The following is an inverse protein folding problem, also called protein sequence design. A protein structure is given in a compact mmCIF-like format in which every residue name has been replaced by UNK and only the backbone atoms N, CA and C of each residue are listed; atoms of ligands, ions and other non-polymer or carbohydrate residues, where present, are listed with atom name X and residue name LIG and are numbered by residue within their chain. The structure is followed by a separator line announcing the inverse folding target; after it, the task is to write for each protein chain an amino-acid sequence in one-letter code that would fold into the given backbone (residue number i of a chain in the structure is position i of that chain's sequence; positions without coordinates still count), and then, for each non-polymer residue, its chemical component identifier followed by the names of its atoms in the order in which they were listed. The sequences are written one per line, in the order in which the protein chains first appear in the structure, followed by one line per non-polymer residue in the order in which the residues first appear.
data_IF_772464322799
#
_entry.id   IF_772464322799
#
_cell.length_a   1.000
_cell.length_b   1.000
_cell.length_c   1.000
_cell.angle_alpha   90.00
_cell.angle_beta   90.00
_cell.angle_gamma   90.00
#
_symmetry.space_group_name_H-M   'P 1'
#
loop_
_entity.id
_entity.type
_entity.pdbx_description
1 polymer ?
#
# COMPACT_ATOMS: atom_id res chain seq x y z
N UNK A 1 8.61 -24.58 28.09
CA UNK A 1 10.31 -24.19 27.59
C UNK A 1 10.87 -25.70 28.30
N UNK A 2 12.11 -25.73 27.21
CA UNK A 2 12.97 -26.77 27.82
C UNK A 2 13.90 -26.64 28.66
N UNK A 3 14.35 -27.37 29.71
CA UNK A 3 15.68 -26.78 30.68
C UNK A 3 16.54 -26.25 30.11
N UNK A 4 17.69 -25.33 30.66
CA UNK A 4 18.21 -24.79 30.26
C UNK A 4 18.68 -23.63 30.20
N UNK A 5 17.30 -22.49 30.09
CA UNK A 5 17.68 -21.10 30.52
C UNK A 5 17.96 -21.02 31.39
N UNK A 6 19.12 -20.12 31.87
CA UNK A 6 19.71 -19.31 33.34
C UNK A 6 19.65 -17.67 32.73
N UNK A 7 19.54 -17.50 34.49
CA UNK A 7 20.07 -15.97 34.83
C UNK A 7 21.45 -15.91 34.19
N UNK A 8 22.13 -14.95 33.24
CA UNK A 8 23.52 -14.91 32.83
C UNK A 8 23.62 -14.97 31.10
N UNK A 9 22.78 -15.95 30.97
CA UNK A 9 22.64 -16.40 29.15
C UNK A 9 22.00 -15.44 28.27
N UNK A 10 23.26 -15.51 27.28
CA UNK A 10 23.54 -14.76 26.76
C UNK A 10 23.01 -14.42 25.62
N UNK A 11 22.95 -13.22 24.14
CA UNK A 11 23.30 -14.01 23.09
C UNK A 11 23.25 -12.34 22.45
N UNK A 12 24.12 -12.91 21.19
CA UNK A 12 24.66 -11.36 20.30
C UNK A 12 23.82 -11.55 19.24
N UNK A 13 23.58 -10.55 18.41
CA UNK A 13 23.02 -9.83 17.10
C UNK A 13 24.38 -8.93 16.17
N UNK A 14 24.33 -9.29 15.15
CA UNK A 14 25.27 -8.35 14.33
C UNK A 14 24.64 -7.47 13.24
N UNK A 15 24.40 -6.22 13.13
CA UNK A 15 24.02 -5.94 11.46
C UNK A 15 25.28 -5.23 10.71
N UNK A 16 24.97 -4.59 9.63
CA UNK A 16 25.24 -3.14 9.27
C UNK A 16 24.53 -2.43 9.21
N UNK A 17 24.68 -1.15 9.47
CA UNK A 17 23.57 -0.03 8.78
C UNK A 17 23.73 0.47 7.77
N UNK A 18 22.30 0.28 7.07
CA UNK A 18 22.11 0.49 5.74
C UNK A 18 21.18 1.75 5.37
N UNK A 19 21.02 2.00 4.42
CA UNK A 19 19.76 3.37 4.32
C UNK A 19 18.29 2.63 4.49
N UNK A 20 18.25 1.44 4.70
CA UNK A 20 16.88 1.65 5.17
C UNK A 20 16.47 1.02 6.91
N UNK A 21 18.17 1.43 7.32
CA UNK A 21 17.76 1.46 9.07
C UNK A 21 18.20 3.07 9.88
N UNK A 22 18.68 4.28 8.59
CA UNK A 22 18.79 5.30 9.09
C UNK A 22 17.52 6.42 9.13
N UNK A 23 17.42 7.46 10.30
CA UNK A 23 16.55 8.84 10.25
C UNK A 23 17.42 9.52 9.35
N UNK A 24 17.15 10.39 8.52
CA UNK A 24 17.67 12.47 8.15
C UNK A 24 17.66 12.95 9.42
N UNK A 25 18.40 13.06 10.39
CA UNK A 25 18.80 14.07 11.30
C UNK A 25 18.52 15.50 10.13
N UNK A 26 17.47 17.26 10.95
CA UNK A 26 17.18 17.91 9.76
C UNK A 26 16.65 17.73 8.73
N UNK A 27 16.48 16.57 8.78
CA UNK A 27 14.86 16.55 7.79
C UNK A 27 13.53 16.20 8.54
N UNK A 28 12.35 16.78 8.11
CA UNK A 28 11.25 16.28 8.60
C UNK A 28 11.02 14.66 8.43
N UNK A 29 10.85 13.31 9.15
CA UNK A 29 10.82 12.18 8.56
C UNK A 29 9.50 12.27 8.31
N UNK A 30 9.43 11.41 7.11
CA UNK A 30 7.78 11.48 7.00
C UNK A 30 6.77 10.99 7.73
N UNK A 31 7.24 10.03 8.89
CA UNK A 31 6.56 9.64 9.89
C UNK A 31 5.99 10.76 11.50
N UNK A 32 6.90 11.51 11.35
CA UNK A 32 6.62 12.72 12.16
C UNK A 32 5.69 13.64 11.61
N UNK A 33 4.70 13.83 12.37
CA UNK A 33 3.12 14.36 11.77
C UNK A 33 3.09 16.14 11.44
N UNK A 34 2.10 16.24 11.26
CA UNK A 34 2.60 18.44 10.92
C UNK A 34 2.83 19.36 11.69
N UNK A 35 2.64 18.40 12.94
CA UNK A 35 3.65 19.57 14.09
C UNK A 35 4.97 19.86 14.24
N UNK A 36 6.33 19.15 13.55
CA UNK A 36 7.33 19.83 13.09
C UNK A 36 7.03 21.22 12.05
N UNK A 37 6.38 20.80 11.14
CA UNK A 37 6.23 22.33 10.09
C UNK A 37 5.63 23.41 11.04
N UNK A 38 5.12 23.26 11.83
CA UNK A 38 4.73 24.34 12.61
C UNK A 38 5.48 24.76 13.75
N UNK A 39 6.75 24.46 14.03
CA UNK A 39 7.64 24.83 14.75
C UNK A 39 8.74 26.34 14.25
N UNK A 40 8.45 26.34 13.23
CA UNK A 40 9.01 27.54 12.73
C UNK A 40 10.15 27.42 12.26
N UNK A 41 11.25 26.50 12.83
CA UNK A 41 12.26 25.96 12.85
C UNK A 41 13.18 26.10 11.72
N UNK A 42 14.19 27.05 11.11
CA UNK A 42 14.67 27.13 9.95
C UNK A 42 15.41 25.16 9.15
N UNK A 43 15.25 24.66 8.80
CA UNK A 43 15.68 23.22 7.81
C UNK A 43 16.94 24.04 8.07
N UNK A 44 17.86 22.84 8.54
CA UNK A 44 19.50 22.86 8.05
C UNK A 44 19.92 22.36 7.01
N UNK A 45 20.83 23.20 6.42
CA UNK A 45 21.13 23.19 5.04
C UNK A 45 21.53 21.35 4.45
N UNK A 46 21.73 20.74 5.78
CA UNK A 46 22.71 19.79 5.24
C UNK A 46 21.58 18.64 6.23
N UNK A 47 21.23 17.26 5.95
CA UNK A 47 20.47 16.14 6.44
C UNK A 47 22.02 15.39 7.00
N UNK A 48 21.58 14.63 8.29
CA UNK A 48 22.83 13.57 8.56
C UNK A 48 22.18 12.55 9.25
N UNK A 49 22.52 11.47 8.07
CA UNK A 49 21.85 10.01 8.13
C UNK A 49 22.35 9.32 9.40
N UNK A 50 21.47 9.08 10.33
CA UNK A 50 22.00 8.46 11.49
C UNK A 50 20.85 7.03 11.55
N UNK A 51 21.49 5.83 12.38
CA UNK A 51 20.97 4.73 13.22
C UNK A 51 19.50 5.31 13.61
N UNK A 52 18.28 4.71 13.03
CA UNK A 52 17.48 5.24 13.73
C UNK A 52 16.59 4.49 15.29
N UNK A 53 16.54 5.19 16.17
CA UNK A 53 15.96 4.50 17.13
C UNK A 53 15.00 3.47 16.88
N UNK A 54 13.99 3.35 16.76
CA UNK A 54 13.32 1.94 16.29
C UNK A 54 14.27 0.76 15.75
N UNK A 55 14.92 1.07 14.68
CA UNK A 55 15.59 0.14 14.27
C UNK A 55 16.34 -0.71 15.10
N UNK A 56 17.33 0.35 15.98
CA UNK A 56 17.95 0.45 17.36
C UNK A 56 17.20 -0.42 18.00
N UNK A 57 15.98 -0.60 18.39
CA UNK A 57 15.17 -1.12 19.48
C UNK A 57 14.76 -2.32 18.95
N UNK A 58 14.71 -2.77 17.45
CA UNK A 58 14.06 -3.71 16.88
C UNK A 58 14.98 -4.97 16.73
N UNK A 59 16.60 -4.21 16.86
CA UNK A 59 17.48 -5.09 16.55
C UNK A 59 17.73 -5.98 18.28
N UNK A 60 17.72 -5.26 19.30
CA UNK A 60 18.06 -5.51 20.68
C UNK A 60 16.49 -6.64 20.81
N UNK A 61 15.74 -6.17 20.36
CA UNK A 61 14.97 -7.13 20.96
C UNK A 61 14.77 -8.39 20.02
N UNK A 62 15.23 -8.32 19.06
CA UNK A 62 15.92 -9.86 18.27
C UNK A 62 17.09 -10.79 19.16
N UNK A 63 17.90 -9.49 19.75
CA UNK A 63 19.00 -10.44 20.58
C UNK A 63 18.21 -11.26 21.52
N UNK A 64 17.67 -10.71 22.44
CA UNK A 64 16.62 -11.07 23.52
C UNK A 64 16.01 -12.18 23.20
N UNK A 65 15.21 -12.30 21.76
CA UNK A 65 14.13 -13.46 20.98
C UNK A 65 15.37 -14.51 21.19
N UNK A 66 16.63 -14.60 20.65
CA UNK A 66 18.10 -14.97 19.89
C UNK A 66 18.03 -15.63 21.58
N UNK A 67 17.96 -15.14 22.27
CA UNK A 67 18.81 -15.63 23.65
C UNK A 67 17.59 -16.93 24.26
N UNK A 68 16.73 -16.72 24.00
CA UNK A 68 15.37 -17.97 24.48
C UNK A 68 14.98 -18.88 23.44
N UNK A 69 15.47 -18.65 21.91
CA UNK A 69 15.02 -19.36 21.33
C UNK A 69 15.35 -21.27 21.52
N UNK A 70 16.94 -21.39 21.34
CA UNK A 70 16.84 -22.69 21.92
C UNK A 70 16.35 -23.52 22.91
N UNK A 71 15.50 -22.86 23.88
CA UNK A 71 14.70 -22.91 24.80
C UNK A 71 13.45 -23.24 24.45
N UNK A 72 13.00 -22.93 23.53
CA UNK A 72 11.37 -23.03 23.10
C UNK A 72 11.56 -24.58 22.64
N UNK A 73 10.26 -24.94 23.34
CA UNK A 73 9.17 -26.08 22.64
C UNK A 73 8.46 -25.89 21.50
N UNK A 74 8.36 -27.05 20.34
CA UNK A 74 7.22 -26.79 19.52
C UNK A 74 6.18 -26.34 19.54
N UNK A 75 5.66 -25.37 18.92
CA UNK A 75 4.63 -24.66 19.36
C UNK A 75 4.42 -23.45 20.19
N UNK A 76 6.08 -23.24 20.80
CA UNK A 76 5.95 -21.68 21.93
C UNK A 76 6.77 -21.02 20.91
N UNK A 77 6.67 -19.85 21.22
CA UNK A 77 7.30 -18.50 20.83
C UNK A 77 7.06 -17.67 21.89
N UNK A 78 8.30 -16.82 21.90
CA UNK A 78 8.25 -15.40 22.69
C UNK A 78 7.98 -14.23 21.74
N UNK A 79 7.23 -13.31 22.80
CA UNK A 79 6.59 -12.57 22.50
C UNK A 79 7.15 -11.23 23.36
N UNK A 80 7.65 -9.94 23.07
CA UNK A 80 7.52 -8.46 23.59
C UNK A 80 7.05 -8.19 24.46
N UNK A 81 7.19 -7.98 26.06
CA UNK A 81 6.03 -7.58 26.86
C UNK A 81 6.07 -6.24 27.26
N UNK A 82 7.64 -6.12 26.86
CA UNK A 82 7.90 -4.44 27.80
C UNK A 82 8.94 -4.10 27.12
N UNK A 83 9.35 -2.66 26.90
CA UNK A 83 10.73 -2.89 26.37
C UNK A 83 11.40 -0.82 27.49
N UNK A 84 12.46 -0.71 27.16
CA UNK A 84 12.80 0.54 28.28
C UNK A 84 14.39 0.42 27.65
N UNK A 85 14.03 1.32 26.93
CA UNK A 85 15.40 1.66 25.91
C UNK A 85 16.16 3.17 26.00
N UNK A 86 17.25 3.64 26.48
CA UNK A 86 18.09 5.28 26.02
C UNK A 86 18.87 4.61 24.32
N UNK A 87 18.67 5.68 23.78
CA UNK A 87 19.51 5.80 22.57
C UNK A 87 20.42 6.71 23.02
N UNK A 88 21.72 6.40 23.20
CA UNK A 88 23.01 6.98 23.85
C UNK A 88 23.91 8.07 22.58
N UNK A 89 23.46 7.47 21.42
CA UNK A 89 24.90 7.90 20.35
C UNK A 89 24.51 7.60 19.14
N UNK A 90 24.40 8.31 18.07
CA UNK A 90 24.07 8.47 16.99
C UNK A 90 25.38 7.28 15.66
N UNK A 91 25.04 6.58 14.79
CA UNK A 91 25.67 5.72 14.45
C UNK A 91 25.57 6.19 12.48
N UNK A 92 26.65 6.32 11.91
CA UNK A 92 26.55 6.39 10.30
C UNK A 92 25.97 5.08 9.60
N UNK A 93 25.73 5.39 8.55
CA UNK A 93 25.71 4.05 7.46
C UNK A 93 26.94 3.41 6.96
N UNK A 94 26.96 2.48 7.23
CA UNK A 94 28.43 1.24 7.17
C UNK A 94 28.62 0.80 8.01
N UNK A 95 28.67 1.30 9.45
CA UNK A 95 28.90 0.98 10.70
C UNK A 95 28.69 -0.25 10.63
N UNK A 96 29.24 -1.55 11.60
CA UNK A 96 29.36 -2.35 11.74
C UNK A 96 28.47 -2.03 13.26
N UNK A 97 27.43 -2.23 13.80
CA UNK A 97 26.55 -2.86 14.91
C UNK A 97 25.97 -3.67 15.69
N UNK A 98 26.45 -4.24 17.09
CA UNK A 98 26.51 -5.15 17.87
C UNK A 98 25.50 -5.15 18.63
N UNK A 99 24.43 -5.61 18.71
CA UNK A 99 23.04 -6.20 20.21
C UNK A 99 23.25 -6.89 21.17
N UNK A 100 23.59 -6.59 22.62
CA UNK A 100 24.01 -8.19 23.58
C UNK A 100 22.59 -7.99 24.49
N UNK A 101 21.72 -9.43 24.54
CA UNK A 101 20.75 -9.42 25.40
C UNK A 101 21.56 -10.31 26.73
N UNK A 102 21.03 -10.21 27.57
CA UNK A 102 21.86 -10.85 29.05
C UNK A 102 20.45 -11.22 29.93
N UNK A 103 19.76 -12.34 30.04
CA UNK A 103 18.69 -12.93 31.03
C UNK A 103 19.29 -11.99 32.18
N UNK A 104 18.56 -11.36 33.02
CA UNK A 104 18.29 -10.85 34.38
C UNK A 104 17.52 -11.18 35.39
N UNK A 105 16.33 -11.88 35.06
CA UNK A 105 15.29 -12.43 35.54
C UNK A 105 14.64 -13.76 35.03
N UNK A 106 14.11 -14.34 35.19
CA UNK A 106 12.76 -15.81 34.97
C UNK A 106 11.82 -16.08 36.27
N UNK A 107 10.55 -15.84 35.40
CA UNK A 107 9.66 -15.84 36.60
C UNK A 107 8.58 -16.53 35.62
N UNK A 108 8.09 -17.82 36.04
CA UNK A 108 7.77 -19.48 35.07
C UNK A 108 8.04 -18.79 33.37
N UNK A 109 7.42 -18.19 33.41
CA UNK A 109 6.85 -17.58 31.19
C UNK A 109 7.54 -16.44 30.41
N UNK A 110 7.98 -15.51 31.76
CA UNK A 110 8.39 -14.21 31.70
C UNK A 110 9.88 -13.86 32.19
N UNK A 111 10.48 -13.52 31.21
CA UNK A 111 11.96 -13.34 30.91
C UNK A 111 12.05 -11.99 30.82
N UNK A 112 13.49 -11.20 31.79
CA UNK A 112 13.72 -10.00 31.81
C UNK A 112 15.27 -10.01 31.62
N UNK A 113 15.54 -9.13 30.71
CA UNK A 113 16.78 -8.88 30.03
C UNK A 113 17.27 -7.41 30.37
N UNK A 114 18.87 -6.95 30.28
CA UNK A 114 19.53 -6.17 30.36
C UNK A 114 20.08 -5.85 28.87
N UNK A 115 19.85 -5.40 27.97
CA UNK A 115 20.15 -5.27 26.70
C UNK A 115 21.41 -3.29 26.68
N UNK A 116 22.33 -3.80 25.48
CA UNK A 116 22.76 -3.08 24.97
C UNK A 116 23.29 -3.24 23.59
N UNK A 117 23.45 -2.24 23.01
CA UNK A 117 24.28 -2.08 21.56
C UNK A 117 25.35 -0.98 21.73
N UNK A 118 26.28 -1.49 20.40
CA UNK A 118 27.66 -1.12 20.36
C UNK A 118 27.36 -0.71 18.97
N UNK A 119 28.02 0.20 18.44
CA UNK A 119 28.66 0.03 17.07
C UNK A 119 29.85 0.10 17.02
N UNK A 120 31.19 0.30 16.30
CA UNK A 120 32.74 0.39 16.12
C UNK A 120 33.38 0.99 17.18
N UNK A 121 32.67 1.70 17.53
CA UNK A 121 33.58 3.15 18.67
C UNK A 121 32.92 2.94 20.00
N UNK A 122 31.71 2.69 20.36
CA UNK A 122 30.60 3.37 22.00
C UNK A 122 29.75 2.73 21.76
N UNK A 123 29.14 2.63 23.05
CA UNK A 123 27.51 2.27 23.36
C UNK A 123 26.63 3.07 23.00
N UNK A 124 26.30 2.82 21.94
CA UNK A 124 25.07 3.20 21.12
C UNK A 124 23.36 3.50 21.54
N UNK A 125 23.41 2.39 22.73
CA UNK A 125 22.19 2.12 23.32
C UNK A 125 22.33 0.98 24.63
N UNK A 126 21.08 1.28 25.49
CA UNK A 126 21.07 0.63 26.57
C UNK A 126 19.90 0.48 27.12
N UNK A 127 19.36 -0.24 27.86
CA UNK A 127 17.95 -0.63 28.59
C UNK A 127 17.95 -2.02 28.97
N UNK A 128 16.40 -2.06 29.40
CA UNK A 128 15.54 -3.32 29.93
C UNK A 128 14.56 -3.95 28.57
N UNK A 129 13.99 -5.29 28.41
CA UNK A 129 13.46 -5.73 28.13
C UNK A 129 12.67 -7.23 28.64
N UNK A 130 11.61 -6.96 28.37
CA UNK A 130 10.86 -8.16 29.16
C UNK A 130 9.96 -9.07 27.94
N UNK A 131 10.46 -10.24 27.97
CA UNK A 131 9.49 -11.04 26.96
C UNK A 131 8.28 -12.28 27.91
N UNK A 132 7.68 -12.77 26.66
CA UNK A 132 7.23 -13.54 27.56
C UNK A 132 6.70 -14.81 26.78
N UNK A 133 6.88 -16.36 26.97
CA UNK A 133 6.73 -17.36 26.38
C UNK A 133 5.48 -17.77 26.00
N UNK A 134 5.14 -17.87 24.64
CA UNK A 134 3.67 -17.65 25.02
C UNK A 134 3.53 -19.27 24.16
N UNK A 135 1.70 -19.71 23.81
CA UNK A 135 1.58 -20.69 22.89
C UNK A 135 1.64 -20.55 21.93
N UNK A 136 1.75 -20.51 20.29
CA UNK A 136 1.03 -19.98 19.25
C UNK A 136 -0.01 -20.50 18.91
N UNK A 137 -0.90 -21.27 19.36
CA UNK A 137 -2.00 -22.03 19.45
C UNK A 137 -2.93 -21.16 20.58
N UNK A 138 -2.60 -20.83 21.90
CA UNK A 138 -3.75 -19.31 22.55
C UNK A 138 -3.46 -18.06 21.96
N UNK A 139 -2.37 -18.09 21.27
CA UNK A 139 -2.40 -16.41 20.61
C UNK A 139 -2.81 -16.82 19.44
N UNK A 140 -3.34 -17.37 18.72
CA UNK A 140 -3.72 -17.48 17.50
C UNK A 140 -5.71 -17.59 17.88
N UNK A 141 -5.83 -18.48 18.89
CA UNK A 141 -6.96 -18.63 19.33
C UNK A 141 -7.77 -17.07 19.70
N UNK A 142 -6.90 -16.50 20.68
CA UNK A 142 -7.09 -14.91 21.32
C UNK A 142 -7.06 -13.64 20.43
N UNK A 143 -6.32 -14.09 19.23
CA UNK A 143 -6.59 -13.29 18.24
C UNK A 143 -7.73 -13.35 17.11
N UNK A 144 -8.06 -14.73 16.83
CA UNK A 144 -9.08 -14.88 16.53
C UNK A 144 -10.64 -14.63 17.35
N UNK A 145 -10.41 -14.60 18.16
CA UNK A 145 -11.58 -14.26 19.04
C UNK A 145 -11.29 -12.32 19.38
N UNK A 146 -10.37 -11.93 19.41
CA UNK A 146 -10.06 -10.35 19.02
C UNK A 146 -10.95 -9.59 18.03
N UNK A 147 -10.57 -10.54 16.43
CA UNK A 147 -11.17 -10.41 15.14
C UNK A 147 -12.71 -10.82 15.45
N UNK A 148 -13.28 -11.93 15.84
CA UNK A 148 -14.42 -11.85 15.93
C UNK A 148 -15.06 -10.34 16.85
N UNK A 149 -14.68 -10.44 17.54
CA UNK A 149 -15.18 -9.40 18.65
C UNK A 149 -15.07 -8.06 17.34
N UNK A 150 -13.91 -7.79 17.23
CA UNK A 150 -13.99 -6.43 16.43
C UNK A 150 -14.87 -6.35 14.91
N UNK A 151 -14.98 -7.48 14.79
CA UNK A 151 -16.38 -7.55 13.89
C UNK A 151 -17.88 -7.85 14.57
N UNK A 152 -17.81 -8.15 15.97
CA UNK A 152 -19.06 -8.03 16.42
C UNK A 152 -19.24 -6.54 17.06
N UNK A 153 -18.28 -5.47 17.26
CA UNK A 153 -18.40 -4.27 17.46
C UNK A 153 -18.47 -3.48 16.15
N UNK A 154 -17.88 -3.51 14.94
CA UNK A 154 -17.70 -3.00 14.37
C UNK A 154 -19.60 -3.19 13.37
N UNK A 155 -19.92 -4.28 13.72
CA UNK A 155 -21.62 -4.48 13.21
C UNK A 155 -22.00 -3.85 14.45
N UNK A 156 -21.81 -3.83 15.57
CA UNK A 156 -23.11 -3.34 16.91
C UNK A 156 -22.36 -1.75 16.58
N UNK A 157 -21.47 -1.19 16.29
CA UNK A 157 -21.40 0.41 16.54
C UNK A 157 -22.03 0.41 14.73
N UNK A 158 -22.05 -0.27 13.79
CA UNK A 158 -22.41 -0.02 12.26
C UNK A 158 -24.23 0.15 12.70
N UNK A 159 -24.54 -0.79 13.70
CA UNK A 159 -26.37 -1.30 13.78
C UNK A 159 -26.41 -0.27 15.30
N UNK A 160 -25.62 0.50 15.74
CA UNK A 160 -26.12 1.55 16.82
C UNK A 160 -25.96 3.03 16.11
N UNK A 161 -25.43 3.36 14.96
CA UNK A 161 -25.47 4.04 14.47
C UNK A 161 -26.09 4.19 13.27
N UNK A 162 -27.78 4.25 13.15
CA UNK A 162 -28.51 4.63 11.72
C UNK A 162 -29.37 3.78 11.46
N UNK A 163 -30.89 4.53 11.38
CA UNK A 163 -32.07 2.82 10.52
C UNK A 163 -31.30 2.35 9.23
N UNK A 164 -31.50 1.35 9.05
CA UNK A 164 -30.97 0.47 8.22
C UNK A 164 -31.59 0.87 6.77
N UNK A 165 -31.05 1.85 5.95
CA UNK A 165 -31.57 1.42 4.19
C UNK A 165 -31.60 3.52 4.00
N UNK A 166 -30.87 3.98 4.01
CA UNK A 166 -30.43 5.29 3.58
C UNK A 166 -29.19 5.02 2.84
N UNK A 167 -29.29 4.52 1.23
CA UNK A 167 -28.26 4.86 0.19
C UNK A 167 -27.70 6.10 0.49
N UNK A 168 -26.44 5.92 1.07
CA UNK A 168 -25.84 7.47 1.32
C UNK A 168 -25.35 7.93 -0.22
N UNK A 169 -26.18 9.33 -0.06
CA UNK A 169 -25.97 9.84 -1.58
C UNK A 169 -24.58 9.62 -2.48
N UNK A 170 -24.06 9.56 -3.58
CA UNK A 170 -22.90 10.15 -3.82
C UNK A 170 -22.69 11.19 -3.78
N UNK A 171 -21.42 11.48 -3.38
CA UNK A 171 -20.30 12.88 -2.85
C UNK A 171 -20.41 13.35 -4.13
N UNK A 172 -21.15 14.80 -3.61
CA UNK A 172 -20.75 16.06 -4.55
C UNK A 172 -19.42 16.85 -5.10
N UNK A 173 -18.64 16.51 -6.35
CA UNK A 173 -17.92 16.63 -6.52
C UNK A 173 -17.11 17.63 -7.54
N UNK A 174 -16.61 18.52 -7.65
CA UNK A 174 -16.55 19.49 -8.30
C UNK A 174 -15.53 18.99 -9.85
N UNK A 175 -14.85 18.64 -9.74
CA UNK A 175 -14.07 17.93 -10.59
C UNK A 175 -14.49 16.55 -11.48
N UNK A 176 -15.26 15.65 -10.64
CA UNK A 176 -15.34 14.27 -11.03
C UNK A 176 -17.10 14.01 -11.20
N UNK A 177 -17.40 13.58 -11.98
CA UNK A 177 -18.82 13.12 -12.45
C UNK A 177 -18.84 11.67 -11.87
N UNK A 178 -20.06 11.64 -11.17
CA UNK A 178 -20.36 10.33 -10.12
C UNK A 178 -21.54 9.55 -10.98
N UNK A 179 -21.92 8.78 -11.94
CA UNK A 179 -22.59 7.46 -11.92
C UNK A 179 -22.97 6.22 -11.45
N UNK A 180 -23.25 6.35 -10.63
CA UNK A 180 -23.19 4.69 -10.12
C UNK A 180 -25.04 3.88 -10.64
N UNK A 181 -24.37 2.83 -11.29
CA UNK A 181 -25.26 1.43 -11.80
C UNK A 181 -25.15 0.23 -11.00
N UNK A 182 -26.35 -0.04 -9.75
CA UNK A 182 -25.97 -1.29 -9.21
C UNK A 182 -24.75 -1.35 -8.47
N UNK A 183 -23.42 -1.98 -8.87
CA UNK A 183 -22.31 -2.44 -8.20
C UNK A 183 -21.13 -1.66 -9.06
N UNK A 184 -21.74 -0.72 -10.14
CA UNK A 184 -20.55 -0.41 -10.93
C UNK A 184 -20.87 1.22 -10.75
N UNK A 185 -19.18 1.72 -10.35
CA UNK A 185 -19.38 3.19 -10.08
C UNK A 185 -18.54 3.97 -11.33
N UNK A 186 -18.84 4.75 -12.42
CA UNK A 186 -18.37 5.14 -13.45
C UNK A 186 -18.11 6.78 -12.74
N UNK A 187 -16.92 6.95 -12.78
CA UNK A 187 -16.23 8.00 -12.74
C UNK A 187 -15.26 8.84 -13.80
N UNK A 188 -16.11 10.27 -14.55
CA UNK A 188 -15.81 10.66 -15.14
C UNK A 188 -14.75 11.78 -14.68
N UNK A 189 -13.92 11.82 -15.58
CA UNK A 189 -12.97 12.95 -14.60
C UNK A 189 -13.40 14.92 -15.96
N UNK A 190 -13.86 15.78 -15.18
CA UNK A 190 -14.94 16.53 -15.58
C UNK A 190 -13.68 17.96 -15.63
N UNK A 191 -12.73 17.95 -16.92
CA UNK A 191 -12.36 19.57 -16.82
C UNK A 191 -12.23 19.52 -18.08
N UNK A 192 -12.47 19.23 -19.18
CA UNK A 192 -12.45 18.61 -20.53
C UNK A 192 -11.92 20.19 -21.53
N UNK A 193 -12.24 21.16 -20.49
CA UNK A 193 -11.55 22.17 -21.41
C UNK A 193 -9.56 22.86 -20.85
N UNK A 194 -9.16 21.94 -20.00
CA UNK A 194 -8.08 21.62 -19.24
C UNK A 194 -7.48 20.14 -19.73
N UNK A 195 -8.10 19.90 -20.80
CA UNK A 195 -7.83 18.08 -21.05
C UNK A 195 -7.87 17.27 -19.72
N UNK A 196 -8.64 17.35 -19.18
CA UNK A 196 -8.58 16.66 -17.83
C UNK A 196 -7.81 16.74 -16.94
N UNK A 197 -6.69 17.71 -17.08
CA UNK A 197 -5.87 18.21 -15.98
C UNK A 197 -5.69 17.76 -14.77
N UNK A 198 -4.85 17.29 -13.33
CA UNK A 198 -4.89 17.16 -11.94
C UNK A 198 -4.37 18.34 -11.94
N UNK A 199 -5.56 18.98 -11.33
CA UNK A 199 -5.21 20.18 -10.31
C UNK A 199 -5.69 19.87 -8.67
N UNK A 200 -5.02 20.73 -7.52
CA UNK A 200 -5.34 20.46 -6.46
C UNK A 200 -7.41 20.07 -6.02
N UNK A 201 -8.21 20.77 -6.86
CA UNK A 201 -9.20 20.47 -6.49
C UNK A 201 -9.80 19.51 -6.98
N UNK A 202 -8.95 18.49 -7.98
CA UNK A 202 -9.38 17.24 -8.59
C UNK A 202 -8.26 15.87 -7.85
N UNK A 203 -7.51 16.50 -6.96
CA UNK A 203 -6.73 15.85 -6.32
C UNK A 203 -7.47 15.55 -4.81
N UNK A 204 -8.10 17.25 -4.07
CA UNK A 204 -9.18 16.72 -3.31
C UNK A 204 -10.33 15.88 -3.67
N UNK A 205 -10.94 15.62 -4.45
CA UNK A 205 -12.21 15.47 -4.91
C UNK A 205 -11.84 13.40 -5.19
N UNK A 206 -10.82 13.40 -5.49
CA UNK A 206 -10.25 12.08 -5.44
C UNK A 206 -9.88 11.39 -4.15
N UNK A 207 -9.65 12.29 -3.18
CA UNK A 207 -9.37 11.52 -1.75
C UNK A 207 -10.83 11.74 -1.14
N UNK A 208 -11.96 12.29 -1.06
CA UNK A 208 -12.76 11.91 -0.79
C UNK A 208 -13.63 10.78 -1.55
N UNK A 209 -13.58 10.60 -2.57
CA UNK A 209 -14.26 9.57 -3.36
C UNK A 209 -13.31 8.57 -2.91
N UNK A 210 -12.04 8.48 -2.71
CA UNK A 210 -11.16 7.10 -2.06
C UNK A 210 -11.62 7.04 -0.42
N UNK A 211 -12.17 8.30 0.16
CA UNK A 211 -13.16 7.63 1.70
C UNK A 211 -14.53 7.17 1.71
N UNK A 212 -14.95 7.76 0.05
CA UNK A 212 -16.47 7.32 0.24
C UNK A 212 -16.35 5.54 -0.18
N UNK A 213 -15.48 5.57 -1.01
CA UNK A 213 -15.19 3.81 -1.62
C UNK A 213 -14.78 3.04 -0.55
N UNK A 214 -14.04 3.32 0.24
CA UNK A 214 -13.72 2.68 1.53
C UNK A 214 -15.11 2.11 2.57
N UNK A 215 -16.53 3.24 2.56
CA UNK A 215 -17.10 2.86 3.23
C UNK A 215 -18.42 1.75 2.44
N UNK A 216 -18.17 1.53 1.02
CA UNK A 216 -19.09 1.55 0.11
C UNK A 216 -18.92 -0.36 -0.29
N UNK A 217 -19.27 -0.77 0.34
CA UNK A 217 -18.91 -2.38 -0.09
C UNK A 217 -19.64 -2.82 -0.82
N UNK A 218 -20.79 -2.07 -1.30
CA UNK A 218 -21.62 -2.63 -2.09
C UNK A 218 -21.54 -2.11 -3.85
N UNK A 219 -20.61 -1.24 -3.74
CA UNK A 219 -19.18 -0.84 -4.87
C UNK A 219 -18.64 -1.65 -5.23
N UNK A 220 -18.33 -2.62 -6.57
CA UNK A 220 -17.62 -3.85 -6.64
C UNK A 220 -16.30 -3.44 -8.09
N UNK A 221 -16.97 -2.28 -8.61
CA UNK A 221 -16.16 -1.77 -9.90
C UNK A 221 -16.22 -0.50 -9.70
N UNK A 222 -14.69 0.41 -9.86
CA UNK A 222 -14.83 1.92 -10.81
C UNK A 222 -14.57 1.23 -12.14
N UNK A 223 -15.41 2.16 -13.19
CA UNK A 223 -14.72 3.01 -14.40
C UNK A 223 -14.49 4.02 -13.88
N UNK A 224 -13.16 4.47 -14.44
CA UNK A 224 -12.55 5.76 -14.69
C UNK A 224 -12.43 6.03 -16.27
N UNK A 225 -13.31 6.95 -17.15
CA UNK A 225 -12.55 7.79 -18.16
C UNK A 225 -12.51 9.84 -17.79
N UNK A 226 -12.23 10.49 -19.33
CA UNK A 226 -12.20 11.89 -19.14
C UNK A 226 -13.54 11.99 -20.15
N UNK A 227 -13.97 13.16 -19.65
CA UNK A 227 -14.68 14.00 -20.79
C UNK A 227 -13.96 14.53 -21.75
N UNK A 228 -15.00 14.48 -22.81
CA UNK A 228 -14.06 15.42 -24.12
C UNK A 228 -13.45 14.28 -24.58
N UNK A 229 -12.52 14.95 -25.35
CA UNK A 229 -11.37 14.05 -26.51
C UNK A 229 -9.76 13.56 -25.64
N UNK A 230 -9.99 13.84 -24.06
CA UNK A 230 -8.59 13.46 -23.36
C UNK A 230 -9.21 12.29 -22.24
N UNK A 231 -8.26 11.66 -21.83
CA UNK A 231 -8.09 10.59 -20.78
C UNK A 231 -8.00 11.82 -19.55
N UNK A 232 -6.37 12.58 -19.45
CA UNK A 232 -6.16 13.60 -18.96
C UNK A 232 -4.96 13.67 -19.40
N UNK A 233 -4.13 15.21 -19.44
CA UNK A 233 -3.33 15.61 -19.63
C UNK A 233 -2.33 15.87 -18.71
N UNK A 234 -2.54 15.09 -17.48
CA UNK A 234 -1.00 14.83 -16.12
C UNK A 234 -1.73 16.41 -15.44
N UNK A 235 -0.37 16.35 -14.45
CA UNK A 235 -0.93 17.39 -13.95
C UNK A 235 -0.96 19.37 -14.32
N UNK A 236 -1.96 20.15 -13.85
CA UNK A 236 -2.28 21.32 -14.69
C UNK A 236 -0.91 22.22 -14.39
N UNK A 237 0.05 22.05 -15.18
CA UNK A 237 1.30 22.69 -15.26
C UNK A 237 1.10 24.28 -14.58
N UNK A 238 0.09 24.79 -15.32
CA UNK A 238 0.12 26.24 -14.85
C UNK A 238 -0.18 26.99 -13.41
N UNK A 239 -1.04 25.41 -12.87
CA UNK A 239 -1.24 25.67 -11.55
C UNK A 239 -0.05 25.40 -10.57
N UNK A 240 0.43 24.31 -11.23
CA UNK A 240 1.98 23.85 -9.73
C UNK A 240 2.73 24.71 -10.27
N UNK A 241 3.19 25.67 -11.79
CA UNK A 241 3.70 26.54 -11.77
C UNK A 241 3.82 27.57 -10.71
N UNK A 242 2.29 27.82 -9.97
CA UNK A 242 2.02 28.96 -9.11
C UNK A 242 2.68 28.49 -7.65
N UNK A 243 2.70 27.32 -7.23
CA UNK A 243 3.02 27.12 -5.79
C UNK A 243 3.88 27.21 -5.42
N UNK A 244 4.12 27.44 -3.91
CA UNK A 244 5.41 27.61 -3.35
C UNK A 244 5.68 26.17 -3.12
N UNK A 245 7.01 26.02 -3.57
CA UNK A 245 8.32 24.82 -3.48
C UNK A 245 7.20 23.75 -2.26
N UNK A 246 6.72 23.96 -0.76
CA UNK A 246 6.70 23.34 0.04
C UNK A 246 5.08 22.72 -0.40
N UNK A 247 4.01 23.67 -0.99
CA UNK A 247 2.56 23.24 -1.03
C UNK A 247 3.14 22.27 -2.82
N UNK A 248 3.51 22.49 -3.78
CA UNK A 248 3.82 21.84 -4.43
C UNK A 248 4.40 20.21 -4.00
N UNK A 249 5.11 20.35 -3.19
CA UNK A 249 5.44 18.87 -2.56
C UNK A 249 4.84 18.62 -2.25
N UNK A 250 3.92 18.44 -1.18
CA UNK A 250 2.62 18.34 -0.53
C UNK A 250 1.30 17.34 -1.47
N UNK A 251 1.39 18.35 -2.38
CA UNK A 251 0.28 17.86 -3.75
C UNK A 251 1.16 16.94 -3.98
N UNK A 252 2.23 16.98 -4.64
CA UNK A 252 2.65 15.35 -5.16
C UNK A 252 2.17 13.86 -4.17
N UNK A 253 2.74 14.47 -3.04
CA UNK A 253 2.88 13.60 -2.07
C UNK A 253 1.02 12.98 -2.01
N UNK A 254 0.02 14.20 -1.80
CA UNK A 254 -1.15 14.09 -1.88
C UNK A 254 -1.67 13.20 -3.11
N UNK A 255 -1.16 13.05 -4.28
CA UNK A 255 -1.44 12.75 -5.19
C UNK A 255 -0.78 10.88 -5.20
N UNK A 256 0.49 10.64 -5.18
CA UNK A 256 1.04 9.36 -4.77
C UNK A 256 -0.04 8.62 -4.00
N UNK A 257 -0.37 9.55 -3.10
CA UNK A 257 -0.91 8.25 -1.80
C UNK A 257 -2.12 8.14 -2.29
N UNK A 258 -2.78 8.83 -3.00
CA UNK A 258 -4.79 8.89 -3.62
C UNK A 258 -3.91 7.79 -4.84
N UNK A 259 -3.42 7.71 -5.78
CA UNK A 259 -3.17 6.81 -6.49
C UNK A 259 -3.12 5.09 -5.66
N UNK A 260 -1.97 5.46 -4.84
CA UNK A 260 -1.30 3.79 -4.14
C UNK A 260 -2.97 3.92 -3.11
N UNK A 261 -3.65 4.29 -2.61
CA UNK A 261 -5.00 3.79 -1.89
C UNK A 261 -5.96 3.12 -2.91
N UNK A 262 -5.70 3.16 -4.02
CA UNK A 262 -6.16 1.99 -5.30
C UNK A 262 -5.80 0.87 -4.80
N UNK A 263 -4.54 0.67 -4.44
CA UNK A 263 -4.62 -1.03 -4.28
C UNK A 263 -4.65 -1.91 -2.78
N UNK A 264 -4.93 -0.83 -2.25
CA UNK A 264 -5.77 -1.15 -0.45
C UNK A 264 -7.35 -1.09 -0.75
N UNK A 265 -8.68 -0.69 -1.98
CA UNK A 265 -9.71 -0.38 -1.92
C UNK A 265 -10.46 -1.84 -2.73
N UNK A 266 -11.32 -2.66 -1.64
CA UNK A 266 -11.81 -3.74 -2.06
C UNK A 266 -12.58 -3.59 -3.73
N UNK A 267 -12.39 -2.38 -4.61
CA UNK A 267 -12.91 -2.06 -5.86
C UNK A 267 -11.62 -2.82 -6.55
N UNK A 268 -12.42 -3.34 -7.78
CA UNK A 268 -11.94 -3.33 -9.16
C UNK A 268 -11.52 -1.72 -9.72
N UNK A 269 -10.35 -1.20 -10.07
CA UNK A 269 -10.48 0.09 -11.04
C UNK A 269 -10.42 -0.55 -12.54
N UNK A 270 -11.29 -0.18 -13.44
CA UNK A 270 -10.85 -0.20 -15.24
C UNK A 270 -10.97 1.15 -15.76
N UNK A 271 -9.76 1.80 -16.48
CA UNK A 271 -9.59 2.53 -17.04
C UNK A 271 -10.56 2.76 -18.03
N UNK A 272 -10.66 3.22 -18.52
CA UNK A 272 -11.61 3.32 -20.02
C UNK A 272 -10.89 4.60 -20.42
N UNK A 273 -9.51 4.28 -21.24
CA UNK A 273 -9.18 5.50 -22.17
C UNK A 273 -9.35 5.97 -23.10
N UNK A 274 -9.84 6.84 -23.27
CA UNK A 274 -10.78 7.38 -24.32
C UNK A 274 -10.17 9.07 -25.32
N UNK A 275 -8.48 8.59 -24.97
CA UNK A 275 -7.78 9.72 -25.50
C UNK A 275 -6.51 10.19 -24.97
N UNK A 276 -5.55 11.01 -24.98
CA UNK A 276 -4.23 11.24 -24.58
C UNK A 276 -4.63 10.67 -22.40
N UNK A 277 -3.54 10.36 -22.37
CA UNK A 277 -3.43 10.09 -20.82
C UNK A 277 -1.35 10.36 -20.64
N UNK A 278 -1.28 11.57 -20.16
CA UNK A 278 0.44 12.00 -20.24
C UNK A 278 0.63 12.07 -18.67
N UNK A 279 1.79 12.12 -18.05
CA UNK A 279 1.91 12.32 -17.05
C UNK A 279 1.22 11.93 -15.97
N UNK A 280 0.32 12.68 -14.97
CA UNK A 280 -0.32 11.82 -13.93
C UNK A 280 -1.44 10.99 -14.08
N UNK A 281 -1.89 11.32 -15.97
CA UNK A 281 -2.85 10.94 -16.55
C UNK A 281 -2.66 9.62 -16.53
N UNK A 282 -1.29 9.60 -16.80
CA UNK A 282 -0.47 8.36 -17.58
C UNK A 282 -0.43 7.40 -16.52
N UNK A 283 0.27 7.84 -15.31
CA UNK A 283 0.19 7.12 -13.90
C UNK A 283 -0.99 6.70 -13.23
N UNK A 284 -2.33 7.15 -13.47
CA UNK A 284 -3.97 7.03 -13.04
C UNK A 284 -4.08 5.78 -13.97
N UNK A 285 -3.63 5.86 -15.09
CA UNK A 285 -3.92 5.00 -15.78
C UNK A 285 -3.57 3.43 -15.16
N UNK A 286 -2.03 3.75 -15.09
CA UNK A 286 -1.29 2.82 -14.71
C UNK A 286 -1.46 1.97 -13.62
N UNK A 287 -2.17 3.21 -12.41
CA UNK A 287 -2.81 2.65 -10.93
C UNK A 287 -4.12 1.74 -11.28
N UNK A 288 -4.92 1.71 -12.46
CA UNK A 288 -5.97 0.95 -12.48
C UNK A 288 -5.75 -0.26 -12.46
N UNK A 289 -6.39 -0.76 -12.17
CA UNK A 289 -5.89 -2.86 -12.28
C UNK A 289 -6.33 -2.75 -13.70
N UNK A 290 -7.09 -2.96 -14.15
CA UNK A 290 -7.60 -3.47 -15.68
C UNK A 290 -7.69 -1.90 -16.55
N UNK A 291 -7.30 -2.16 -17.84
CA UNK A 291 -7.40 -0.75 -18.80
C UNK A 291 -8.01 -1.47 -20.02
N UNK A 292 -8.58 -0.55 -20.57
CA UNK A 292 -8.86 -0.43 -21.94
C UNK A 292 -8.67 1.17 -22.61
N UNK A 293 -8.31 1.15 -24.39
CA UNK A 293 -8.14 2.25 -24.66
C UNK A 293 -8.64 2.62 -26.51
N UNK A 294 -8.50 3.79 -26.61
CA UNK A 294 -9.02 3.77 -27.91
C UNK A 294 -7.85 3.46 -29.02
N UNK A 295 -8.41 3.05 -29.90
CA UNK A 295 -6.67 3.46 -30.79
C UNK A 295 -6.08 4.47 -31.34
N UNK A 296 -7.28 5.27 -30.58
CA UNK A 296 -6.50 7.10 -30.79
C UNK A 296 -5.52 7.37 -29.55
N UNK A 297 -5.63 6.57 -28.77
CA UNK A 297 -5.09 7.01 -27.57
C UNK A 297 -3.54 6.86 -27.50
N UNK A 298 -3.16 8.16 -26.48
CA UNK A 298 -1.49 8.30 -26.37
C UNK A 298 -0.89 8.09 -25.07
N UNK A 299 0.12 8.03 -24.66
CA UNK A 299 0.25 7.47 -23.65
C UNK A 299 1.95 8.46 -23.40
N UNK A 300 2.42 9.03 -22.45
CA UNK A 300 3.40 9.60 -22.48
C UNK A 300 3.82 9.85 -20.76
N UNK A 301 4.95 10.10 -20.41
CA UNK A 301 5.51 10.87 -19.09
C UNK A 301 6.38 11.70 -20.02
N UNK A 302 5.99 13.40 -20.38
CA UNK A 302 6.57 14.01 -20.85
C UNK A 302 7.28 15.61 -19.93
N UNK A 303 7.07 15.15 -18.71
CA UNK A 303 7.58 15.99 -17.57
C UNK A 303 9.09 16.28 -17.87
N UNK A 304 9.79 15.40 -18.16
CA UNK A 304 11.15 15.65 -18.81
C UNK A 304 11.41 16.76 -19.59
N UNK A 305 10.47 17.15 -20.79
CA UNK A 305 10.09 18.08 -21.53
C UNK A 305 10.26 19.67 -21.04
N UNK A 306 9.94 20.00 -19.32
CA UNK A 306 9.47 20.85 -18.67
C UNK A 306 10.41 20.81 -17.59
N UNK A 307 11.76 20.33 -17.73
CA UNK A 307 12.70 20.37 -17.36
C UNK A 307 12.63 19.91 -15.68
N UNK A 308 12.15 18.97 -15.46
CA UNK A 308 11.87 18.20 -14.40
C UNK A 308 11.14 16.08 -14.70
N UNK A 309 11.83 15.60 -13.14
CA UNK A 309 11.34 14.20 -13.65
C UNK A 309 9.71 14.14 -13.12
N UNK A 310 9.11 13.08 -13.65
CA UNK A 310 8.17 12.51 -12.87
C UNK A 310 8.10 12.67 -11.24
N UNK A 311 7.09 13.51 -10.29
CA UNK A 311 6.75 13.50 -9.47
C UNK A 311 6.60 12.38 -8.93
N UNK A 312 6.05 11.19 -9.10
CA UNK A 312 5.72 9.88 -8.93
C UNK A 312 4.90 9.17 -9.94
N UNK A 313 4.77 7.74 -9.61
CA UNK A 313 4.50 6.88 -10.54
C UNK A 313 5.36 6.04 -11.34
N UNK A 314 6.57 6.56 -11.25
CA UNK A 314 7.95 5.73 -12.37
C UNK A 314 7.52 4.36 -11.95
N UNK A 315 7.77 3.56 -10.66
CA UNK A 315 7.48 2.79 -9.93
C UNK A 315 6.62 1.49 -10.60
N UNK A 316 5.44 1.86 -10.21
CA UNK A 316 3.93 1.89 -10.92
C UNK A 316 4.37 1.34 -12.44
N UNK A 317 4.81 2.52 -13.42
CA UNK A 317 5.00 2.38 -14.70
C UNK A 317 6.28 1.42 -15.00
N UNK A 318 6.80 1.39 -14.39
CA UNK A 318 8.27 0.20 -14.64
C UNK A 318 7.75 -1.20 -14.51
N UNK A 319 6.94 -1.20 -13.06
CA UNK A 319 6.47 -2.39 -13.06
C UNK A 319 5.73 -2.92 -14.22
N UNK A 320 4.58 -2.58 -14.63
CA UNK A 320 4.00 -2.84 -15.74
C UNK A 320 4.66 -2.92 -17.12
N UNK A 321 5.66 -2.09 -17.53
CA UNK A 321 6.35 -1.94 -19.05
C UNK A 321 7.50 -2.46 -18.87
N UNK A 322 8.37 -2.65 -18.11
CA UNK A 322 9.85 -2.94 -17.29
C UNK A 322 10.67 -1.68 -18.08
N UNK A 323 12.27 -1.85 -17.01
CA UNK A 323 12.69 -0.66 -17.01
C UNK A 323 12.82 -0.47 -18.47
N UNK A 324 13.31 -1.12 -19.26
CA UNK A 324 14.01 -0.44 -20.50
C UNK A 324 12.73 0.51 -21.17
N UNK A 325 11.46 -0.19 -21.13
CA UNK A 325 10.44 0.86 -21.45
C UNK A 325 9.83 2.33 -21.00
N UNK A 326 10.11 2.29 -19.47
CA UNK A 326 10.21 2.58 -19.08
C UNK A 326 10.84 4.16 -18.69
N UNK A 327 12.18 3.55 -18.97
CA UNK A 327 13.31 4.65 -19.39
C UNK A 327 12.85 5.43 -20.92
N UNK A 328 12.88 4.56 -21.52
CA UNK A 328 12.25 5.14 -23.23
C UNK A 328 11.23 6.60 -23.19
N UNK A 329 10.08 5.68 -22.31
CA UNK A 329 8.69 6.87 -21.88
C UNK A 329 9.25 7.93 -21.02
N UNK A 330 10.13 7.91 -20.27
CA UNK A 330 10.72 8.98 -19.06
C UNK A 330 11.49 10.26 -19.50
N UNK A 331 12.65 9.40 -20.19
CA UNK A 331 13.83 9.95 -20.76
C UNK A 331 13.72 11.07 -21.86
N UNK A 332 12.93 10.24 -22.86
CA UNK A 332 12.50 10.81 -23.88
C UNK A 332 11.66 12.15 -23.83
N UNK A 333 10.62 11.91 -23.06
CA UNK A 333 9.59 12.27 -22.77
C UNK A 333 8.10 12.44 -24.33
N UNK A 334 8.81 11.44 -24.60
CA UNK A 334 7.66 11.55 -26.13
C UNK A 334 6.58 10.47 -26.09
N UNK A 335 5.75 10.54 -26.35
CA UNK A 335 4.11 10.01 -26.60
C UNK A 335 4.33 8.72 -27.32
N UNK A 336 3.90 7.92 -26.76
CA UNK A 336 3.84 6.22 -27.55
C UNK A 336 1.97 6.14 -27.91
N UNK A 337 1.61 5.41 -29.25
CA UNK A 337 0.69 5.28 -29.79
C UNK A 337 0.31 4.03 -28.81
N UNK A 338 -1.12 4.26 -28.78
CA UNK A 338 -1.98 3.06 -28.44
C UNK A 338 -1.65 1.69 -28.72
N UNK A 339 -1.36 1.40 -29.85
CA UNK A 339 -0.71 0.14 -30.39
C UNK A 339 0.55 -0.68 -29.35
N UNK A 340 1.64 0.58 -29.65
CA UNK A 340 2.57 0.31 -28.52
C UNK A 340 2.79 0.47 -27.11
N UNK A 341 1.59 0.96 -26.80
CA UNK A 341 0.90 1.02 -25.12
C UNK A 341 0.69 -0.50 -25.23
N UNK A 342 -0.24 -0.91 -25.67
CA UNK A 342 -0.51 -2.47 -25.98
C UNK A 342 0.62 -3.92 -25.67
N UNK A 343 1.49 -3.44 -26.78
CA UNK A 343 3.02 -4.35 -27.13
C UNK A 343 3.86 -4.22 -25.51
N UNK A 344 3.44 -2.75 -25.20
CA UNK A 344 4.37 -3.06 -23.63
C UNK A 344 3.99 -3.52 -22.49
N UNK A 345 2.35 -3.68 -22.57
CA UNK A 345 1.68 -4.47 -21.78
C UNK A 345 0.85 -3.01 -20.49
N UNK A 346 1.20 -1.62 -21.18
CA UNK A 346 1.16 -0.66 -20.44
C UNK A 346 -0.93 -1.14 -20.10
N UNK A 347 -1.64 -1.46 -21.27
CA UNK A 347 -2.75 -1.57 -21.55
C UNK A 347 -3.24 -2.78 -21.71
N UNK A 348 -4.68 -3.57 -21.76
CA UNK A 348 -4.62 -4.64 -22.19
C UNK A 348 -5.67 -4.87 -23.05
N UNK A 349 -6.61 -3.70 -23.76
CA UNK A 349 -7.49 -4.02 -24.91
C UNK A 349 -7.82 -2.93 -25.72
N UNK A 350 -7.63 -2.92 -26.59
CA UNK A 350 -7.88 -1.76 -27.98
C UNK A 350 -9.08 -1.72 -28.62
N UNK A 351 -10.31 -0.86 -28.60
CA UNK A 351 -11.10 -0.55 -29.13
C UNK A 351 -11.45 0.65 -29.75
N UNK A 352 -12.55 0.66 -30.50
CA UNK A 352 -12.94 2.24 -31.59
C UNK A 352 -12.96 3.08 -30.34
N UNK A 353 -12.55 4.49 -30.33
CA UNK A 353 -13.05 5.19 -29.33
C UNK A 353 -14.67 5.21 -28.41
N UNK A 354 -15.58 5.49 -29.56
CA UNK A 354 -16.73 4.89 -29.12
C UNK A 354 -17.58 3.99 -28.41
N UNK A 355 -16.45 3.28 -28.33
CA UNK A 355 -17.04 1.49 -27.55
C UNK A 355 -16.20 1.23 -26.34
N UNK A 356 -14.93 2.56 -26.13
CA UNK A 356 -14.06 2.55 -24.51
C UNK A 356 -15.25 2.24 -23.47
N UNK A 357 -15.90 3.34 -23.19
CA UNK A 357 -16.47 3.07 -21.94
C UNK A 357 -17.39 1.87 -22.01
N UNK A 358 -17.97 1.72 -22.80
CA UNK A 358 -19.22 0.22 -22.96
C UNK A 358 -18.15 -0.90 -22.78
N UNK A 359 -17.01 -1.22 -23.65
CA UNK A 359 -16.05 -2.30 -23.57
C UNK A 359 -15.57 -2.07 -21.94
N UNK A 360 -15.47 -1.08 -21.32
CA UNK A 360 -14.87 -0.79 -19.47
C UNK A 360 -16.12 -1.75 -18.52
N UNK A 361 -17.25 -0.81 -18.75
CA UNK A 361 -18.81 -1.46 -18.71
C UNK A 361 -19.20 -3.32 -18.74
N UNK A 362 -18.40 -3.36 -19.86
CA UNK A 362 -19.04 -4.61 -19.95
C UNK A 362 -17.74 -5.56 -19.80
N UNK A 363 -16.60 -5.17 -19.20
CA UNK A 363 -15.76 -5.83 -18.55
C UNK A 363 -15.95 -5.90 -16.70
N UNK A 364 -16.57 -5.07 -16.60
CA UNK A 364 -17.19 -4.71 -15.01
C UNK A 364 -18.06 -5.56 -15.00
N UNK A 365 -19.36 -5.69 -15.92
CA UNK A 365 -20.59 -6.62 -15.91
C UNK A 365 -19.88 -8.23 -15.92
N UNK A 366 -19.00 -8.36 -16.41
CA UNK A 366 -17.91 -9.66 -16.56
C UNK A 366 -17.44 -10.01 -15.22
N UNK A 367 -16.87 -9.33 -14.54
CA UNK A 367 -16.09 -9.32 -12.86
C UNK A 367 -17.24 -9.41 -12.11
N UNK A 368 -18.54 -8.66 -12.36
CA UNK A 368 -19.40 -8.67 -11.56
C UNK A 368 -20.02 -10.04 -11.06
N UNK A 369 -20.19 -11.21 -12.06
CA UNK A 369 -20.23 -12.64 -12.13
C UNK A 369 -19.33 -13.42 -11.20
N UNK A 370 -18.17 -12.71 -10.70
CA UNK A 370 -17.20 -13.48 -10.14
C UNK A 370 -17.44 -13.35 -8.30
N UNK A 371 -16.87 -14.19 -7.46
CA UNK A 371 -16.85 -14.13 -6.16
C UNK A 371 -16.16 -12.77 -5.57
N UNK A 372 -17.53 -11.71 -4.67
CA UNK A 372 -16.47 -10.95 -4.48
C UNK A 372 -15.16 -10.90 -3.87
N UNK A 373 -15.38 -12.16 -2.58
CA UNK A 373 -14.37 -12.29 -1.97
C UNK A 373 -13.63 -12.73 -2.80
N UNK A 374 -13.04 -14.00 -3.37
CA UNK A 374 -12.10 -14.24 -3.87
C UNK A 374 -11.25 -12.98 -5.01
N UNK A 375 -12.53 -12.28 -5.56
CA UNK A 375 -11.81 -11.75 -6.75
C UNK A 375 -11.09 -10.36 -5.98
N UNK A 376 -11.49 -9.59 -4.58
CA UNK A 376 -10.79 -8.87 -3.91
C UNK A 376 -9.81 -9.58 -3.14
N UNK A 377 -9.42 -10.75 -2.36
CA UNK A 377 -7.92 -10.94 -2.17
C UNK A 377 -7.12 -11.49 -3.12
N UNK A 378 -7.44 -11.70 -4.58
CA UNK A 378 -6.77 -12.22 -5.87
C UNK A 378 -6.02 -10.57 -5.76
N UNK A 379 -6.84 -9.33 -6.14
CA UNK A 379 -5.95 -7.96 -6.32
C UNK A 379 -4.89 -8.00 -5.08
N UNK A 380 -5.43 -8.23 -4.04
CA UNK A 380 -4.92 -7.55 -2.80
C UNK A 380 -3.78 -8.55 -2.71
N UNK A 381 -3.23 -9.99 -3.15
CA UNK A 381 -2.01 -10.52 -3.23
C UNK A 381 -1.10 -9.78 -4.44
N UNK A 382 -1.80 -10.14 -5.55
CA UNK A 382 -1.17 -9.14 -6.51
C UNK A 382 -0.62 -7.86 -6.54
N UNK A 383 -0.74 -7.02 -5.51
CA UNK A 383 -0.57 -6.04 -5.20
C UNK A 383 0.79 -6.49 -4.06
N UNK A 384 0.48 -6.90 -3.34
CA UNK A 384 1.01 -7.22 -2.17
C UNK A 384 2.78 -7.78 -2.05
N UNK A 385 2.37 -9.09 -3.33
CA UNK A 385 3.40 -10.24 -4.08
C UNK A 385 4.81 -9.26 -4.76
N UNK A 386 4.31 -7.97 -5.06
CA UNK A 386 5.16 -7.44 -6.13
C UNK A 386 6.35 -6.58 -5.59
N UNK A 387 7.59 -7.55 -6.07
CA UNK A 387 8.90 -7.36 -5.67
C UNK A 387 9.15 -8.57 -4.64
N UNK A 388 7.99 -9.02 -4.22
CA UNK A 388 8.75 -10.18 -3.36
C UNK A 388 9.01 -11.38 -4.12
N UNK A 389 9.95 -11.74 -2.98
CA UNK A 389 10.75 -13.38 -3.41
C UNK A 389 9.88 -14.49 -3.56
N UNK A 390 9.53 -15.06 -4.48
CA UNK A 390 8.52 -16.07 -4.31
C UNK A 390 7.95 -16.80 -3.41
N UNK A 391 9.09 -17.09 -2.58
CA UNK A 391 9.32 -17.95 -1.81
C UNK A 391 8.44 -17.77 -0.51
N UNK A 392 8.64 -16.17 -0.23
CA UNK A 392 7.34 -15.52 0.81
C UNK A 392 6.35 -15.10 0.46
N UNK A 393 5.98 -14.82 -1.30
CA UNK A 393 4.69 -14.47 -1.64
C UNK A 393 4.01 -15.65 -1.39
N UNK A 394 4.14 -16.94 -1.67
CA UNK A 394 3.41 -18.29 -1.70
C UNK A 394 2.87 -18.52 -0.10
N UNK A 395 3.51 -18.01 0.72
CA UNK A 395 2.71 -18.41 2.79
C UNK A 395 1.34 -17.85 2.56
N UNK A 396 1.70 -16.22 1.78
CA UNK A 396 0.51 -15.28 1.99
C UNK A 396 -0.45 -15.90 0.63
N UNK A 397 -0.19 -16.31 -0.51
CA UNK A 397 -1.03 -16.67 -1.06
C UNK A 397 -1.95 -17.84 -0.65
N UNK A 398 -1.20 -18.98 0.17
CA UNK A 398 -1.59 -20.38 0.18
C UNK A 398 -2.73 -20.08 1.41
N UNK A 399 -1.72 -19.05 2.46
CA UNK A 399 -2.71 -18.59 3.45
C UNK A 399 -4.58 -18.06 3.18
N UNK A 400 -4.56 -16.79 2.17
CA UNK A 400 -5.55 -16.10 1.15
C UNK A 400 -6.18 -17.65 1.14
N UNK A 401 -5.64 -18.53 -0.16
CA UNK A 401 -6.61 -19.62 -0.97
C UNK A 401 -7.52 -20.45 0.35
N UNK A 402 -6.78 -20.69 1.52
CA UNK A 402 -7.56 -21.88 2.23
C UNK A 402 -8.70 -20.75 3.12
N UNK A 403 -8.26 -19.52 3.91
CA UNK A 403 -9.59 -18.52 3.73
C UNK A 403 -10.93 -18.61 3.32
N UNK A 404 -10.19 -18.58 1.41
CA UNK A 404 -11.08 -18.59 0.41
C UNK A 404 -11.98 -19.78 0.46
N UNK A 405 -11.47 -20.87 0.71
CA UNK A 405 -12.06 -22.18 0.76
C UNK A 405 -13.06 -22.35 1.36
N UNK A 406 -13.48 -21.68 2.95
CA UNK A 406 -14.56 -21.39 3.62
C UNK A 406 -15.90 -21.45 2.92
N UNK A 407 -15.23 -20.42 2.47
CA UNK A 407 -16.75 -19.46 2.10
C UNK A 407 -17.63 -20.56 1.26
N UNK A 408 -18.65 -19.69 1.65
CA UNK A 408 -20.24 -20.24 0.26
C UNK A 408 -20.06 -20.41 -0.85
N UNK A 409 -19.30 -19.16 -1.05
CA UNK A 409 -19.22 -19.17 -3.27
C UNK A 409 -18.13 -19.87 -3.36
N UNK A 410 -17.28 -20.09 -3.06
CA UNK A 410 -15.72 -21.61 -2.99
C UNK A 410 -16.29 -22.73 -3.22
N UNK A 411 -17.31 -23.59 -1.82
CA UNK A 411 -18.26 -24.32 -1.83
C UNK A 411 -19.08 -24.60 -3.16
N UNK A 412 -20.19 -23.59 -4.13
CA UNK A 412 -20.51 -23.12 -4.34
C UNK A 412 -19.93 -23.60 -6.53
N UNK A 413 -18.65 -23.18 -5.69
CA UNK A 413 -17.85 -23.08 -7.86
C UNK A 413 -17.44 -24.13 -7.55
N UNK A 414 -17.23 -24.99 -6.47
CA UNK A 414 -16.54 -26.46 -6.53
C UNK A 414 -17.72 -27.64 -6.98
N UNK A 415 -18.76 -27.42 -6.47
CA UNK A 415 -20.16 -28.13 -6.59
C UNK A 415 -20.79 -27.59 -8.27
N UNK A 416 -20.74 -26.36 -8.26
CA UNK A 416 -21.04 -26.17 -10.32
C UNK A 416 -19.81 -26.99 -10.60
N UNK A 417 -18.59 -26.73 -10.54
CA UNK A 417 -18.09 -27.08 -11.63
C UNK A 417 -17.89 -29.15 -11.50
N UNK A 418 -18.45 -29.64 -10.13
CA UNK A 418 -18.60 -30.93 -10.39
C UNK A 418 -19.72 -31.77 -10.98
N UNK A 419 -20.98 -30.76 -10.79
CA UNK A 419 -22.04 -30.69 -11.49
C UNK A 419 -22.05 -30.43 -12.95
N UNK A 420 -20.72 -29.86 -13.09
CA UNK A 420 -20.79 -29.45 -14.92
C UNK A 420 -22.11 -28.68 -15.11
N UNK A 421 -22.45 -27.33 -14.44
CA UNK A 421 -23.22 -26.45 -14.54
C UNK A 421 -22.77 -24.84 -14.29
N UNK A 422 -23.09 -24.03 -14.62
CA UNK A 422 -22.99 -22.69 -14.23
C UNK A 422 -22.98 -22.41 -12.64
N UNK A 423 -22.00 -21.58 -12.30
CA UNK A 423 -22.29 -21.55 -10.85
C UNK A 423 -22.99 -20.02 -10.39
N UNK A 424 -23.98 -20.13 -8.97
CA UNK A 424 -24.53 -19.02 -8.89
C UNK A 424 -24.12 -18.60 -7.42
N UNK A 425 -23.09 -17.97 -7.36
CA UNK A 425 -22.48 -17.24 -6.47
C UNK A 425 -23.67 -15.98 -5.82
N UNK A 426 -23.23 -15.75 -4.59
CA UNK A 426 -23.74 -14.77 -3.75
C UNK A 426 -23.39 -13.11 -3.55
N UNK A 427 -21.94 -13.12 -4.20
CA UNK A 427 -21.55 -11.68 -3.98
C UNK A 427 -20.77 -10.96 -3.14
#
# INVERSE_FOLDING_TARGET
MRPGLAVGNQAELHWQVTAEHVIHLGYPSPSVGKDWLLSGRPVPDHSVPVFSTPNMILMMERAARRAIEPFLEVGEESVGAAVNIEHLAGTPIGSQVRAVAKVTHIEKRVIDFEITAYDNFEMIGRGTHRRAVVLLEKVAAKMSAKQANAKHESIQSSLQSGPAGVPMSLPQLSTLQLQQRGAILKVTLNRPQKLNAVNQQMTSDWEALNAYLASQPMIRVVVVTGAGDAFCAGDDVKEVGTLELSVAQELSYRQARMYLAWEQLPQVFIAAINGLAYGAGCVLAAACDLKVAAHNAQFGMPEILLGWPPGYGIAQLTALVGKTRAMEMCLTGQPIAAQKALDYGLIHRLVPRVQVVVAAEQWAEQLLKLPAQALRETKKLIHADEGLQPKSAFLADTAAYVRCLELPDAKEGIAAFTEKRSPKFRG
#
